data_IF_715402380637
#
_entry.id   IF_715402380637
#
_cell.length_a   1.000
_cell.length_b   1.000
_cell.length_c   1.000
_cell.angle_alpha   90.00
_cell.angle_beta   90.00
_cell.angle_gamma   90.00
#
_symmetry.space_group_name_H-M   'P 1'
#
loop_
_entity.id
_entity.type
_entity.pdbx_description
1 polymer ?
#
# COMPACT_ATOMS: atom_id res chain seq x y z
N UNK A 1 0.65 0.70 13.80
CA UNK A 1 0.71 2.73 13.59
C UNK A 1 0.59 3.05 12.21
N UNK A 2 -0.54 3.37 11.42
CA UNK A 2 -1.19 3.57 10.10
C UNK A 2 0.30 4.90 9.81
N UNK A 3 0.40 5.63 10.60
CA UNK A 3 1.53 6.84 10.27
C UNK A 3 2.68 6.48 9.80
N UNK A 4 3.31 5.57 10.55
CA UNK A 4 4.97 4.72 9.97
C UNK A 4 4.87 4.05 8.99
N UNK A 5 3.76 3.25 8.63
CA UNK A 5 3.28 2.67 6.99
C UNK A 5 3.22 3.86 6.29
N UNK A 6 2.76 5.30 6.05
CA UNK A 6 2.87 6.06 5.18
C UNK A 6 4.00 6.78 5.35
N UNK A 7 4.59 6.99 6.52
CA UNK A 7 6.25 7.15 5.90
C UNK A 7 6.95 6.68 4.92
N UNK A 8 6.77 4.90 5.94
CA UNK A 8 7.87 3.75 5.15
C UNK A 8 7.23 4.18 3.57
N UNK A 9 6.21 4.20 3.12
CA UNK A 9 5.83 4.21 2.25
C UNK A 9 6.23 5.49 1.15
N UNK A 10 6.25 6.82 1.55
CA UNK A 10 6.62 7.93 1.14
C UNK A 10 8.26 7.61 0.72
N UNK A 11 9.07 7.05 1.72
CA UNK A 11 10.51 7.47 1.58
C UNK A 11 10.98 6.13 0.56
N UNK A 12 10.11 4.72 0.29
CA UNK A 12 10.71 3.90 -0.68
C UNK A 12 9.36 4.75 -2.38
N UNK A 13 9.16 5.83 -2.56
CA UNK A 13 8.63 6.40 -3.55
C UNK A 13 9.62 7.03 -3.79
N UNK A 14 10.22 7.93 -3.18
CA UNK A 14 11.54 8.93 -3.01
C UNK A 14 12.34 8.30 -3.34
N UNK A 15 12.92 7.06 -3.14
CA UNK A 15 13.99 6.38 -3.20
C UNK A 15 13.83 5.90 -4.31
N UNK A 16 12.78 5.27 -4.92
CA UNK A 16 12.34 4.61 -6.07
C UNK A 16 12.52 5.86 -7.37
N UNK A 17 12.19 6.86 -6.85
CA UNK A 17 11.79 8.18 -8.04
C UNK A 17 13.43 8.48 -7.94
N UNK A 18 14.22 8.65 -7.49
CA UNK A 18 15.98 9.00 -7.08
C UNK A 18 16.64 7.80 -8.06
N UNK A 19 16.15 7.00 -7.98
CA UNK A 19 16.72 5.64 -9.00
C UNK A 19 16.09 5.46 -10.24
N UNK A 20 15.25 5.75 -10.53
CA UNK A 20 14.41 5.77 -11.86
C UNK A 20 15.28 6.68 -12.19
N UNK A 21 15.43 8.10 -11.94
CA UNK A 21 16.33 8.87 -12.75
C UNK A 21 17.88 8.82 -12.84
N UNK A 22 18.36 8.06 -12.25
CA UNK A 22 19.51 7.16 -12.15
C UNK A 22 19.60 6.15 -13.66
N UNK A 23 18.81 5.85 -13.28
CA UNK A 23 18.37 4.61 -14.62
C UNK A 23 18.34 5.45 -16.37
N UNK A 24 17.76 6.44 -16.29
CA UNK A 24 17.13 6.95 -17.29
C UNK A 24 18.75 7.93 -17.48
N UNK A 25 19.11 8.47 -16.63
CA UNK A 25 20.27 8.96 -16.82
C UNK A 25 21.54 8.25 -17.43
N UNK A 26 21.17 6.42 -17.55
CA UNK A 26 21.73 5.30 -17.52
C UNK A 26 21.35 4.99 -19.34
N UNK A 27 20.54 5.63 -19.24
CA UNK A 27 19.77 4.89 -20.87
C UNK A 27 18.95 4.07 -20.74
N UNK A 28 18.49 3.42 -19.54
CA UNK A 28 17.71 2.36 -18.93
C UNK A 28 16.24 2.86 -18.85
N UNK A 29 15.83 1.74 -18.87
CA UNK A 29 14.16 1.61 -18.22
C UNK A 29 13.98 2.05 -16.86
N UNK A 30 13.97 3.35 -16.79
CA UNK A 30 13.23 3.24 -15.22
C UNK A 30 11.97 2.73 -14.64
N UNK A 31 12.34 2.40 -13.09
CA UNK A 31 12.10 1.58 -12.63
C UNK A 31 10.45 2.74 -11.73
N UNK A 32 9.16 1.92 -11.57
CA UNK A 32 8.18 3.01 -10.94
C UNK A 32 7.48 1.95 -10.20
N UNK A 33 7.03 2.24 -8.97
CA UNK A 33 6.03 1.66 -8.34
C UNK A 33 4.81 2.24 -7.79
N UNK A 34 3.89 1.64 -7.21
CA UNK A 34 2.74 2.38 -6.40
C UNK A 34 2.51 1.25 -5.23
N UNK A 35 1.64 2.14 -3.93
CA UNK A 35 1.49 1.28 -2.72
C UNK A 35 -0.14 1.40 -2.80
N UNK A 36 -1.00 0.73 -1.81
CA UNK A 36 -1.88 1.09 -1.82
C UNK A 36 -2.00 0.84 -0.10
N UNK A 37 -2.61 1.34 0.79
CA UNK A 37 -2.41 1.10 2.25
C UNK A 37 -3.87 1.36 3.12
N UNK A 38 -4.08 0.69 4.11
CA UNK A 38 -5.07 -0.02 4.83
C UNK A 38 -5.53 -0.16 5.98
N UNK A 39 -5.92 0.37 7.18
CA UNK A 39 -6.09 0.03 8.41
C UNK A 39 -7.50 -0.33 8.88
N UNK A 40 -7.17 -1.42 9.51
CA UNK A 40 -8.66 -2.29 10.05
C UNK A 40 -7.98 -3.29 10.70
N UNK A 41 -8.89 -3.77 11.61
CA UNK A 41 -8.99 -5.14 12.69
C UNK A 41 -8.90 -6.41 11.33
N UNK A 42 -7.58 -7.01 11.44
CA UNK A 42 -7.08 -8.22 10.69
C UNK A 42 -7.23 -9.21 12.02
N UNK A 43 -8.49 -10.76 11.77
CA UNK A 43 -8.45 -11.95 12.23
C UNK A 43 -7.45 -12.54 11.75
N UNK A 44 -6.50 -12.82 12.06
CA UNK A 44 -5.21 -13.81 11.91
C UNK A 44 -5.86 -14.92 12.03
N UNK A 45 -6.36 -15.83 11.45
CA UNK A 45 -6.53 -17.16 11.43
C UNK A 45 -5.09 -18.30 11.34
N UNK A 46 -4.73 -18.88 12.07
CA UNK A 46 -3.34 -19.76 11.98
C UNK A 46 -4.06 -21.18 11.26
N UNK A 47 -3.69 -21.39 10.28
CA UNK A 47 -3.73 -22.66 9.90
C UNK A 47 -2.26 -23.45 10.12
N UNK A 48 -2.58 -24.50 10.76
CA UNK A 48 -1.68 -25.29 10.85
C UNK A 48 -1.77 -26.11 9.58
N UNK A 49 -0.45 -25.97 8.52
CA UNK A 49 0.02 -26.86 7.08
C UNK A 49 0.72 -27.95 8.17
N UNK A 50 0.19 -29.41 7.86
CA UNK A 50 0.97 -30.53 8.56
C UNK A 50 2.57 -30.86 9.01
N UNK A 51 3.41 -29.65 8.47
CA UNK A 51 4.47 -29.79 8.24
C UNK A 51 5.68 -29.31 9.20
N UNK A 52 5.35 -28.53 10.24
CA UNK A 52 5.94 -27.44 11.14
C UNK A 52 6.13 -25.97 10.38
N UNK A 53 6.19 -25.61 9.72
CA UNK A 53 6.00 -24.36 8.62
C UNK A 53 4.57 -23.32 9.40
N UNK A 54 4.82 -22.96 9.92
CA UNK A 54 3.54 -22.13 10.30
C UNK A 54 4.00 -20.38 9.38
N UNK A 55 3.15 -20.64 8.41
CA UNK A 55 3.13 -19.91 7.34
C UNK A 55 1.95 -18.70 7.86
N UNK A 56 1.94 -17.41 8.12
CA UNK A 56 1.65 -16.34 8.66
C UNK A 56 0.62 -16.08 6.78
N UNK A 57 -0.28 -16.87 6.44
CA UNK A 57 -1.13 -16.03 5.51
C UNK A 57 -2.87 -15.44 6.18
N UNK A 58 -2.32 -14.07 6.31
CA UNK A 58 -3.65 -13.20 6.35
C UNK A 58 -5.12 -13.89 5.62
N UNK A 59 -5.75 -14.71 5.64
CA UNK A 59 -7.10 -14.98 5.59
C UNK A 59 -8.38 -14.32 6.34
N UNK A 60 -8.35 -12.87 5.21
CA UNK A 60 -9.65 -12.16 5.76
C UNK A 60 -10.23 -10.95 5.00
N UNK A 61 -10.99 -10.54 4.57
CA UNK A 61 -11.97 -9.81 3.52
C UNK A 61 -10.41 -8.08 3.64
N UNK A 62 -9.87 -7.85 4.66
CA UNK A 62 -8.86 -6.88 5.09
C UNK A 62 -8.01 -6.54 4.34
N UNK A 63 -7.52 -8.05 3.54
CA UNK A 63 -6.20 -8.12 2.65
C UNK A 63 -6.50 -7.69 1.35
N UNK A 64 -7.39 -7.64 1.09
CA UNK A 64 -8.18 -7.42 0.03
C UNK A 64 -8.56 -5.91 -0.60
N UNK A 65 -8.83 -5.02 0.43
CA UNK A 65 -8.96 -3.63 0.30
C UNK A 65 -7.40 -2.73 0.04
N UNK A 66 -6.36 -3.09 0.76
CA UNK A 66 -4.63 -2.55 0.58
C UNK A 66 -4.89 -3.31 -1.07
N UNK A 67 -4.48 -4.18 -1.31
CA UNK A 67 -4.23 -4.78 -2.58
C UNK A 67 -5.23 -3.67 -4.11
N UNK A 68 -6.29 -3.28 -3.58
CA UNK A 68 -7.41 -2.64 -4.32
C UNK A 68 -6.61 -1.29 -4.18
N UNK A 69 -6.49 -1.05 -3.37
CA UNK A 69 -6.06 0.54 -3.20
C UNK A 69 -4.77 0.74 -3.92
N UNK A 70 -4.34 -0.30 -3.73
CA UNK A 70 -2.71 -0.37 -4.70
C UNK A 70 -3.17 -0.08 -6.23
N UNK A 71 -3.85 -0.98 -6.91
CA UNK A 71 -4.33 -1.19 -8.03
C UNK A 71 -4.98 0.19 -8.33
N UNK A 72 -5.70 0.85 -7.41
CA UNK A 72 -6.37 2.35 -8.34
C UNK A 72 -5.11 3.70 -7.70
N UNK A 73 -4.20 3.39 -7.23
CA UNK A 73 -3.27 4.25 -7.47
C UNK A 73 -2.38 4.52 -8.72
N UNK A 74 -2.38 5.81 -8.55
CA UNK A 74 -1.82 6.33 -10.48
C UNK A 74 -0.17 5.57 -9.84
N UNK A 75 0.52 5.38 -10.92
CA UNK A 75 1.96 5.23 -11.12
C UNK A 75 2.85 5.91 -10.36
N UNK A 76 3.98 5.62 -9.27
CA UNK A 76 4.31 6.86 -8.48
C UNK A 76 3.66 7.28 -7.17
N UNK A 77 2.51 6.80 -7.07
CA UNK A 77 1.72 7.30 -6.13
C UNK A 77 1.40 5.94 -4.80
N UNK A 78 0.85 6.87 -3.53
CA UNK A 78 0.32 6.22 -2.84
C UNK A 78 -1.15 6.50 -2.67
N UNK A 79 -2.01 4.93 -2.72
CA UNK A 79 -3.80 5.52 -2.36
C UNK A 79 -3.82 5.08 -0.82
N UNK A 80 -4.52 5.57 0.08
CA UNK A 80 -5.06 5.09 1.37
C UNK A 80 -6.58 5.12 1.46
N UNK A 81 -7.29 4.03 2.31
CA UNK A 81 -8.45 3.96 2.59
C UNK A 81 -8.68 5.68 3.33
N UNK A 82 -10.56 5.54 3.34
CA UNK A 82 -10.95 6.81 4.10
C UNK A 82 -10.76 6.60 5.81
N UNK A 83 -10.25 5.37 6.45
CA UNK A 83 -9.69 5.05 7.92
C UNK A 83 -8.64 5.48 7.83
N UNK A 84 -7.75 4.77 6.92
CA UNK A 84 -6.10 5.38 7.14
C UNK A 84 -5.89 6.69 7.16
N UNK A 85 -6.89 7.70 6.38
CA UNK A 85 -6.74 9.14 6.56
C UNK A 85 -7.02 9.67 7.54
N UNK A 86 -8.19 9.16 8.06
CA UNK A 86 -8.94 9.44 9.39
C UNK A 86 -7.87 9.43 10.48
N UNK A 87 -7.18 8.42 10.47
CA UNK A 87 -6.43 8.09 11.85
C UNK A 87 -4.95 8.98 11.62
N UNK A 88 -5.02 9.65 10.47
CA UNK A 88 -3.50 10.74 10.13
C UNK A 88 -3.96 11.79 9.53
N UNK A 89 -5.15 11.86 9.81
CA UNK A 89 -5.42 13.60 9.65
C UNK A 89 -4.52 14.81 10.71
N UNK A 90 -3.90 15.81 9.82
CA UNK A 90 -2.79 16.61 10.36
C UNK A 90 -1.17 16.01 10.10
N UNK A 91 -1.02 14.88 10.02
CA UNK A 91 0.29 14.33 9.70
C UNK A 91 0.48 14.45 8.34
N UNK A 92 -0.33 14.49 7.16
CA UNK A 92 -0.49 14.29 5.64
C UNK A 92 -1.72 15.06 5.34
N UNK A 93 -1.13 15.29 4.09
CA UNK A 93 -1.66 16.06 2.72
C UNK A 93 -2.32 15.26 1.90
N UNK A 94 -4.04 14.70 2.05
CA UNK A 94 -4.31 13.56 1.13
C UNK A 94 -4.90 14.80 0.06
N UNK A 95 -5.07 13.64 -1.46
CA UNK A 95 -6.25 14.36 -2.37
C UNK A 95 -6.94 13.22 -2.74
N UNK A 96 -8.34 13.66 -3.23
CA UNK A 96 -9.04 12.61 -3.73
C UNK A 96 -8.85 12.15 -4.95
N UNK A 97 -8.87 10.56 -5.06
CA UNK A 97 -8.97 10.05 -6.40
C UNK A 97 -10.49 10.17 -7.34
N UNK A 98 -11.71 11.34 -6.74
CA UNK A 98 -12.67 11.67 -7.30
C UNK A 98 -13.81 10.24 -6.84
N UNK A 99 -14.82 10.00 -7.43
CA UNK A 99 -15.67 8.58 -6.95
C UNK A 99 -15.00 7.28 -7.95
N UNK A 100 -14.65 6.61 -6.66
CA UNK A 100 -14.04 5.35 -6.95
C UNK A 100 -14.53 4.08 -5.95
N UNK A 101 -15.47 3.81 -7.31
CA UNK A 101 -16.11 2.28 -6.64
C UNK A 101 -14.95 1.07 -6.71
N UNK A 102 -14.84 0.68 -5.51
CA UNK A 102 -14.19 0.07 -4.95
C UNK A 102 -15.13 -0.78 -5.14
N UNK A 103 -15.01 -2.33 -5.65
CA UNK A 103 -16.07 -3.39 -6.20
C UNK A 103 -15.85 -4.18 -4.59
N UNK A 104 -17.21 -4.06 -3.16
CA UNK A 104 -17.68 -4.74 -2.54
C UNK A 104 -17.71 -5.90 -2.97
N UNK A 105 -16.80 -7.00 -2.41
CA UNK A 105 -17.85 -8.38 -3.03
C UNK A 105 -18.58 -8.74 -1.69
#
# INVERSE_FOLDING_TARGET
>A
HPQRALYAALRLQEQLSRYSGQLRAQGKLPLQARAGINTGEVVVRSLQTGAGHTEYTPIGHSTSLAARMQALAPVGSIAATGVTRKLCEGYFTFKSLGPTLVKGG
#
